data_IF_285630330896
#
_entry.id   IF_285630330896
#
_cell.length_a   1.000
_cell.length_b   1.000
_cell.length_c   1.000
_cell.angle_alpha   90.00
_cell.angle_beta   90.00
_cell.angle_gamma   90.00
#
_symmetry.space_group_name_H-M   'P 1'
#
loop_
_entity.id
_entity.type
_entity.pdbx_description
1 polymer ?
#
# COMPACT_ATOMS: atom_id res chain seq x y z
N UNK A 1 0.41 -69.16 40.61
CA UNK A 1 0.08 -69.22 39.37
C UNK A 1 -0.43 -67.80 38.62
N UNK A 2 -0.14 -66.81 39.37
CA UNK A 2 -0.94 -65.34 39.12
C UNK A 2 -0.59 -64.47 37.28
N UNK A 3 -1.41 -64.69 36.90
CA UNK A 3 -1.38 -63.59 35.96
C UNK A 3 -1.87 -62.50 36.08
N UNK A 4 -0.87 -61.13 36.54
CA UNK A 4 -1.16 -59.96 36.46
C UNK A 4 -1.34 -59.32 34.86
N UNK A 5 -2.36 -59.19 34.85
CA UNK A 5 -2.82 -58.77 33.30
C UNK A 5 -3.09 -57.39 33.41
N UNK A 6 -1.80 -56.50 33.39
CA UNK A 6 -1.65 -54.91 33.62
C UNK A 6 -2.63 -54.40 32.66
N UNK A 7 -3.34 -54.24 32.70
CA UNK A 7 -4.88 -53.57 32.32
C UNK A 7 -4.51 -52.29 32.21
N UNK A 8 -4.29 -51.55 31.54
CA UNK A 8 -3.81 -49.79 31.14
C UNK A 8 -5.39 -49.37 31.74
N UNK A 9 -5.13 -48.53 32.24
CA UNK A 9 -6.22 -47.85 33.04
C UNK A 9 -6.81 -46.88 32.32
N UNK A 10 -8.45 -47.03 31.65
CA UNK A 10 -8.77 -45.97 30.32
C UNK A 10 -9.10 -44.95 31.52
N UNK A 11 -8.79 -44.50 32.77
CA UNK A 11 -9.07 -43.33 33.80
C UNK A 11 -7.67 -42.79 33.35
N UNK A 12 -6.18 -43.27 33.81
CA UNK A 12 -4.90 -42.61 33.39
C UNK A 12 -5.24 -42.08 31.72
N UNK A 13 -5.30 -42.48 30.86
CA UNK A 13 -5.51 -42.54 29.49
C UNK A 13 -6.29 -41.61 28.96
N UNK A 14 -7.28 -41.07 30.14
CA UNK A 14 -8.24 -40.36 29.56
C UNK A 14 -8.06 -38.49 30.45
N UNK A 15 -6.79 -38.79 31.61
CA UNK A 15 -6.56 -37.97 32.22
C UNK A 15 -5.18 -37.60 31.28
N UNK A 16 -4.21 -38.33 30.94
CA UNK A 16 -3.28 -37.83 29.68
C UNK A 16 -3.60 -37.18 28.90
N UNK A 17 -4.31 -37.72 27.77
CA UNK A 17 -4.93 -37.34 26.69
C UNK A 17 -5.81 -35.80 27.02
N UNK A 18 -6.48 -35.47 27.89
CA UNK A 18 -6.75 -34.38 28.43
C UNK A 18 -5.63 -33.36 28.55
N UNK A 19 -4.59 -33.59 29.07
CA UNK A 19 -3.52 -32.65 29.24
C UNK A 19 -2.72 -32.44 28.53
N UNK A 20 -2.80 -33.61 27.15
CA UNK A 20 -1.97 -33.68 26.10
C UNK A 20 -2.82 -32.58 25.39
N UNK A 21 -4.18 -32.42 25.03
CA UNK A 21 -5.15 -31.60 24.35
C UNK A 21 -5.04 -30.15 24.56
N UNK A 22 -4.56 -30.14 25.87
CA UNK A 22 -4.74 -28.50 26.43
C UNK A 22 -3.39 -28.28 25.97
N UNK A 23 -1.75 -28.87 26.84
CA UNK A 23 -0.82 -28.13 26.43
C UNK A 23 -0.35 -27.94 25.16
N UNK A 24 -0.78 -28.93 24.07
CA UNK A 24 -0.36 -28.83 22.65
C UNK A 24 -1.69 -28.14 21.67
N UNK A 25 -2.87 -28.44 22.11
CA UNK A 25 -3.80 -27.62 21.43
C UNK A 25 -4.29 -26.57 21.55
N UNK A 26 -4.22 -25.87 22.56
CA UNK A 26 -4.48 -24.25 22.82
C UNK A 26 -2.58 -23.87 21.82
N UNK A 27 -1.54 -23.69 22.37
CA UNK A 27 -0.43 -23.34 21.39
C UNK A 27 -0.95 -23.36 19.88
N UNK A 28 -1.36 -24.89 19.08
CA UNK A 28 -1.40 -24.67 17.93
C UNK A 28 -2.67 -24.41 17.48
N UNK A 29 -3.45 -24.17 18.55
CA UNK A 29 -4.76 -23.01 17.93
C UNK A 29 -4.82 -21.48 17.57
N UNK A 30 -3.61 -21.08 18.75
CA UNK A 30 -2.93 -19.98 18.87
C UNK A 30 -2.13 -19.76 17.73
N UNK A 31 -1.34 -20.59 16.98
CA UNK A 31 -0.69 -20.25 16.18
C UNK A 31 -1.35 -20.31 14.98
N UNK A 32 -2.33 -21.16 14.79
CA UNK A 32 -3.60 -20.97 13.56
C UNK A 32 -3.50 -20.10 13.18
N UNK A 33 -4.61 -19.34 14.38
CA UNK A 33 -5.32 -18.34 14.40
C UNK A 33 -4.36 -16.86 13.87
N UNK A 34 -2.91 -16.93 14.55
CA UNK A 34 -2.34 -15.94 14.32
C UNK A 34 -1.76 -15.81 12.53
N UNK A 35 -1.35 -16.93 12.07
CA UNK A 35 -1.16 -17.66 10.55
C UNK A 35 -2.32 -16.98 9.80
N UNK A 36 -3.40 -17.45 10.33
CA UNK A 36 -4.47 -17.04 9.46
C UNK A 36 -5.05 -15.35 9.22
N UNK A 37 -5.01 -15.18 10.90
CA UNK A 37 -4.67 -13.54 11.00
C UNK A 37 -3.75 -13.09 10.08
N UNK A 38 -2.12 -13.14 10.00
CA UNK A 38 -1.43 -12.75 8.60
C UNK A 38 -1.72 -12.87 7.56
N UNK A 39 -2.60 -14.10 7.14
CA UNK A 39 -2.83 -14.48 5.86
C UNK A 39 -3.66 -13.12 5.07
N UNK A 40 -4.79 -12.85 5.71
CA UNK A 40 -5.66 -12.22 6.06
C UNK A 40 -5.25 -11.22 5.63
N UNK A 41 -4.50 -10.16 6.44
CA UNK A 41 -3.63 -8.98 6.23
C UNK A 41 -3.14 -8.99 4.70
N UNK A 42 -2.41 -9.86 4.61
CA UNK A 42 -1.64 -9.61 3.37
C UNK A 42 -2.68 -9.58 1.97
N UNK A 43 -3.78 -10.83 1.87
CA UNK A 43 -4.68 -10.53 1.37
C UNK A 43 -5.38 -9.22 0.85
N UNK A 44 -5.83 -8.38 1.85
CA UNK A 44 -6.09 -7.23 2.13
C UNK A 44 -5.24 -6.08 1.34
N UNK A 45 -3.63 -6.16 1.76
CA UNK A 45 -3.20 -5.40 1.23
C UNK A 45 -2.64 -5.64 -0.43
N UNK A 46 -2.71 -6.29 -0.91
CA UNK A 46 -2.77 -6.91 -2.18
C UNK A 46 -3.96 -6.55 -2.92
N UNK A 47 -5.14 -6.59 -2.00
CA UNK A 47 -6.42 -5.65 -2.68
C UNK A 47 -6.07 -4.64 -2.76
N UNK A 48 -6.13 -3.81 -2.15
CA UNK A 48 -5.50 -2.13 -1.70
C UNK A 48 -5.02 -2.08 -3.19
N UNK A 49 -3.39 -2.73 -3.01
CA UNK A 49 -2.73 -2.07 -3.59
C UNK A 49 -3.04 -2.51 -5.39
N UNK A 50 -3.92 -3.54 -5.86
CA UNK A 50 -4.35 -3.21 -7.05
C UNK A 50 -5.94 -3.22 -7.28
N UNK A 51 -6.20 -2.23 -6.20
CA UNK A 51 -7.46 -0.95 -6.94
C UNK A 51 -6.16 0.21 -6.85
N UNK A 52 -5.44 0.31 -5.77
CA UNK A 52 -4.87 1.85 -6.61
C UNK A 52 -3.90 1.64 -7.71
N UNK A 53 -3.27 0.50 -8.08
CA UNK A 53 -2.65 0.77 -9.40
C UNK A 53 -3.61 0.50 -11.00
N UNK A 54 -4.79 -0.10 -10.68
CA UNK A 54 -5.49 0.30 -11.78
C UNK A 54 -6.46 1.84 -11.72
N UNK A 55 -6.28 2.14 -10.57
CA UNK A 55 -6.75 3.80 -10.57
C UNK A 55 -5.75 4.77 -11.35
N UNK A 56 -4.24 3.93 -10.63
CA UNK A 56 -3.60 4.94 -11.67
C UNK A 56 -3.32 4.42 -13.67
N UNK A 57 -3.52 3.27 -13.46
CA UNK A 57 -3.54 3.41 -14.69
C UNK A 57 -5.22 3.78 -16.03
N UNK A 58 -6.02 4.00 -15.22
CA UNK A 58 -6.82 4.63 -15.66
C UNK A 58 -7.00 6.14 -15.57
N UNK A 59 -5.93 7.21 -14.41
CA UNK A 59 -5.24 8.07 -14.69
C UNK A 59 -4.36 8.26 -15.95
N UNK A 60 -3.38 7.09 -16.29
CA UNK A 60 -2.77 7.17 -17.42
C UNK A 60 -3.23 7.30 -18.98
N UNK A 61 -4.10 6.73 -18.92
CA UNK A 61 -5.32 6.54 -19.87
C UNK A 61 -5.79 7.92 -20.14
N UNK A 62 -6.12 8.71 -19.44
CA UNK A 62 -6.53 10.00 -19.30
C UNK A 62 -5.85 11.20 -20.07
N UNK A 63 -3.82 10.47 -19.54
CA UNK A 63 -2.74 11.49 -19.49
C UNK A 63 -2.67 10.83 -21.74
N UNK A 64 -3.14 9.91 -21.91
CA UNK A 64 -2.93 9.51 -23.77
C UNK A 64 -4.22 10.59 -24.49
N UNK A 65 -5.40 10.74 -23.01
CA UNK A 65 -6.28 10.92 -24.13
C UNK A 65 -6.15 12.72 -24.51
N UNK A 66 -5.23 13.18 -23.86
CA UNK A 66 -4.58 15.13 -23.81
C UNK A 66 -2.91 14.73 -23.98
N UNK A 67 -2.33 13.77 -25.30
CA UNK A 67 -1.43 14.30 -25.76
C UNK A 67 -0.56 15.61 -26.26
N UNK A 68 -1.41 16.55 -26.49
CA UNK A 68 -1.36 18.38 -26.25
C UNK A 68 -0.68 18.59 -25.22
N UNK A 69 -0.83 17.61 -24.32
CA UNK A 69 -0.12 18.45 -23.15
C UNK A 69 1.39 18.02 -22.64
N UNK A 70 1.58 16.58 -23.74
CA UNK A 70 3.30 16.24 -23.52
C UNK A 70 3.37 15.67 -21.90
N UNK A 71 2.22 15.52 -20.86
CA UNK A 71 2.63 14.87 -19.41
C UNK A 71 4.01 13.81 -19.29
N UNK A 72 3.81 12.97 -20.36
CA UNK A 72 4.95 11.98 -20.33
C UNK A 72 6.13 12.45 -21.19
N UNK A 73 6.07 13.40 -21.33
CA UNK A 73 7.45 14.41 -22.23
C UNK A 73 8.32 15.08 -21.01
N UNK A 74 9.96 14.73 -21.22
CA UNK A 74 10.81 15.78 -20.72
C UNK A 74 11.33 16.85 -21.26
N UNK A 75 10.90 16.83 -22.20
CA UNK A 75 11.26 18.28 -23.18
C UNK A 75 9.96 19.09 -22.81
N UNK A 76 11.11 20.67 -22.61
CA UNK A 76 10.03 21.83 -22.33
C UNK A 76 8.89 21.49 -23.31
N UNK A 77 7.18 21.95 -22.63
CA UNK A 77 6.49 22.51 -23.72
C UNK A 77 6.43 24.14 -24.09
N UNK A 78 6.01 23.85 -25.22
CA UNK A 78 5.96 25.34 -25.58
C UNK A 78 4.55 26.21 -24.80
N UNK A 79 4.58 27.58 -24.83
CA UNK A 79 3.54 28.34 -24.39
C UNK A 79 1.82 27.39 -24.28
N UNK A 80 1.26 26.47 -23.28
CA UNK A 80 0.05 26.39 -23.10
C UNK A 80 -0.74 27.46 -23.60
N UNK A 81 -2.07 26.81 -24.25
CA UNK A 81 -3.04 27.81 -23.90
C UNK A 81 -4.24 27.78 -22.61
N UNK A 82 -4.72 28.95 -22.52
CA UNK A 82 -5.45 28.67 -21.09
C UNK A 82 -6.21 27.21 -20.46
N UNK A 83 -7.09 27.29 -22.11
CA UNK A 83 -7.80 25.43 -21.82
C UNK A 83 -6.62 24.41 -21.32
N UNK A 84 -5.53 24.68 -22.19
CA UNK A 84 -4.36 23.60 -22.05
C UNK A 84 -3.90 23.00 -20.22
N UNK A 85 -3.85 24.87 -19.97
CA UNK A 85 -3.37 24.84 -18.28
C UNK A 85 -4.64 24.17 -17.29
N UNK A 86 -5.39 25.02 -17.83
CA UNK A 86 -7.04 24.15 -16.85
C UNK A 86 -6.87 22.98 -16.93
N UNK A 87 -6.97 22.32 -18.26
CA UNK A 87 -6.92 20.57 -18.50
C UNK A 87 -5.84 19.90 -17.35
N UNK A 88 -4.60 20.56 -17.59
CA UNK A 88 -3.60 20.27 -16.96
C UNK A 88 -3.49 20.07 -15.23
N UNK A 89 -3.89 21.33 -14.62
CA UNK A 89 -4.33 21.10 -13.61
C UNK A 89 -5.20 20.59 -13.01
N UNK A 90 -6.27 19.99 -13.95
CA UNK A 90 -7.34 19.13 -13.42
C UNK A 90 -6.43 17.79 -13.45
N UNK A 91 -5.78 17.25 -14.06
CA UNK A 91 -5.19 16.23 -13.78
C UNK A 91 -4.12 16.41 -13.16
N UNK A 92 -3.46 16.97 -12.70
CA UNK A 92 -2.54 17.07 -12.02
C UNK A 92 -2.97 16.88 -10.28
N UNK A 93 -4.21 17.51 -10.92
CA UNK A 93 -5.25 17.21 -9.13
C UNK A 93 -5.85 15.87 -8.89
N UNK A 94 -6.04 15.43 -9.81
CA UNK A 94 -6.05 13.66 -9.49
C UNK A 94 -5.06 13.05 -9.24
N UNK A 95 -3.91 13.18 -10.13
CA UNK A 95 -2.77 12.42 -9.58
C UNK A 95 -2.51 12.60 -7.88
N UNK A 96 -2.42 13.93 -7.82
CA UNK A 96 -1.86 14.09 -6.12
C UNK A 96 -3.13 13.70 -5.50
N UNK A 97 -4.62 13.87 -5.71
CA UNK A 97 -5.38 12.42 -4.70
C UNK A 97 -5.53 11.16 -4.99
N UNK A 98 -4.88 10.63 -5.75
CA UNK A 98 -4.49 9.41 -5.90
C UNK A 98 -3.09 9.30 -5.41
N UNK A 99 -2.04 10.20 -5.10
CA UNK A 99 -0.51 9.85 -4.72
C UNK A 99 -1.01 9.75 -3.06
N UNK A 100 -2.14 10.76 -2.89
CA UNK A 100 -2.49 11.13 -1.54
C UNK A 100 -3.40 10.00 -0.84
N UNK A 101 -4.00 9.05 -1.56
CA UNK A 101 -4.48 7.80 -1.04
C UNK A 101 -4.22 6.83 -0.91
N UNK A 102 -2.72 6.55 -1.70
CA UNK A 102 -2.01 5.62 -1.92
C UNK A 102 -0.98 5.87 -0.36
N UNK A 103 -0.47 6.98 -0.15
CA UNK A 103 -0.29 7.18 1.16
C UNK A 103 -1.26 6.75 2.08
N UNK A 104 -1.95 7.21 2.41
CA UNK A 104 -2.65 7.37 3.46
C UNK A 104 -3.34 5.51 3.61
N UNK A 105 -2.96 5.09 2.40
CA UNK A 105 -3.36 3.44 2.92
C UNK A 105 -2.75 2.73 2.62
N UNK A 106 -1.64 3.04 2.22
CA UNK A 106 -0.82 2.02 2.05
C UNK A 106 0.96 2.57 2.67
N UNK A 107 1.23 3.72 3.30
CA UNK A 107 2.31 4.20 4.00
C UNK A 107 2.21 3.75 5.62
N UNK A 108 3.09 3.15 6.41
CA UNK A 108 3.26 3.18 7.80
C UNK A 108 4.89 3.73 8.00
N UNK A 109 4.94 4.11 9.17
CA UNK A 109 5.97 4.17 9.81
C UNK A 109 7.29 3.03 9.79
N UNK A 110 6.44 1.98 10.19
CA UNK A 110 7.08 0.59 10.36
C UNK A 110 6.48 -0.23 9.53
N UNK A 111 6.92 -0.36 8.34
CA UNK A 111 6.05 -1.57 6.94
C UNK A 111 6.98 -2.68 6.86
N UNK A 112 6.57 -4.48 6.94
CA UNK A 112 6.73 -5.00 6.75
C UNK A 112 7.36 -5.09 5.56
N UNK A 113 8.62 -6.10 5.15
CA UNK A 113 9.33 -5.90 3.82
C UNK A 113 8.97 -6.17 2.41
N UNK A 114 7.37 -6.55 2.68
CA UNK A 114 6.52 -6.76 1.53
C UNK A 114 5.54 -5.34 1.35
N UNK A 115 4.78 -4.88 1.93
CA UNK A 115 4.01 -3.73 2.12
C UNK A 115 5.33 -2.52 1.79
N UNK A 116 6.43 -2.22 2.37
CA UNK A 116 7.50 -1.65 2.01
C UNK A 116 7.47 -1.72 0.43
N UNK A 117 7.78 -2.92 -0.11
CA UNK A 117 8.46 -2.76 -1.43
C UNK A 117 7.06 -2.31 -2.48
N UNK A 118 5.91 -2.86 -1.65
CA UNK A 118 4.71 -2.11 -2.48
C UNK A 118 4.55 -0.56 -2.25
N UNK A 119 4.80 0.27 -1.49
CA UNK A 119 4.96 1.23 -0.88
C UNK A 119 6.59 2.24 -2.17
N UNK A 120 7.39 1.58 -1.86
CA UNK A 120 8.84 1.61 -2.80
C UNK A 120 7.88 2.16 -4.58
N UNK A 121 7.03 1.51 -5.27
CA UNK A 121 7.16 1.41 -6.28
C UNK A 121 5.81 2.98 -6.15
N UNK A 122 5.18 2.91 -5.48
CA UNK A 122 4.26 4.50 -5.21
C UNK A 122 4.70 5.68 -5.15
N UNK A 123 6.06 5.60 -4.04
CA UNK A 123 7.00 6.57 -4.06
C UNK A 123 8.30 7.15 -5.09
N UNK A 124 8.36 5.89 -5.82
CA UNK A 124 9.21 5.87 -7.35
C UNK A 124 7.95 6.94 -8.36
N UNK A 125 6.77 5.92 -8.54
CA UNK A 125 5.63 7.38 -9.59
C UNK A 125 6.13 8.47 -8.84
N UNK A 126 5.63 9.22 -7.47
CA UNK A 126 5.54 10.62 -6.93
C UNK A 126 7.25 10.98 -7.47
N UNK A 127 8.20 10.78 -7.22
CA UNK A 127 9.33 10.52 -7.73
C UNK A 127 9.58 10.88 -9.44
N UNK A 128 9.12 10.50 -10.44
CA UNK A 128 8.92 10.15 -11.67
C UNK A 128 8.20 11.74 -11.95
N UNK A 129 7.00 12.12 -11.46
CA UNK A 129 6.19 13.03 -11.43
C UNK A 129 6.87 14.48 -11.24
N UNK A 130 7.39 14.66 -9.69
CA UNK A 130 8.01 15.24 -9.47
C UNK A 130 9.23 15.88 -10.17
N UNK A 131 9.75 14.98 -11.17
CA UNK A 131 11.34 15.45 -12.15
C UNK A 131 10.51 16.68 -12.65
N UNK A 132 9.19 16.59 -13.46
CA UNK A 132 9.01 17.33 -13.51
C UNK A 132 8.60 19.13 -12.85
N UNK A 133 9.10 20.22 -13.82
CA UNK A 133 9.40 21.21 -13.25
C UNK A 133 7.47 22.39 -12.96
N UNK A 134 7.52 22.20 -14.41
CA UNK A 134 5.66 22.31 -14.05
C UNK A 134 4.79 21.57 -12.86
N UNK A 135 5.05 20.64 -12.53
CA UNK A 135 4.19 19.67 -11.66
C UNK A 135 4.88 20.49 -10.46
N UNK A 136 5.88 20.29 -9.90
CA UNK A 136 6.64 21.21 -9.06
C UNK A 136 6.35 22.62 -8.34
N UNK A 137 6.14 23.24 -9.39
CA UNK A 137 5.67 24.61 -9.76
C UNK A 137 4.34 24.70 -9.22
N UNK A 138 3.00 23.39 -9.32
CA UNK A 138 1.68 23.72 -9.37
C UNK A 138 1.51 23.34 -7.94
N UNK A 139 2.81 22.59 -7.56
CA UNK A 139 2.40 21.92 -5.83
C UNK A 139 1.92 22.35 -4.70
N UNK A 140 2.26 23.93 -4.01
CA UNK A 140 1.86 24.49 -3.30
C UNK A 140 0.22 24.93 -3.58
N UNK A 141 -0.28 24.97 -4.29
CA UNK A 141 -1.98 25.43 -4.98
C UNK A 141 -2.59 23.75 -4.64
N UNK A 142 -1.78 22.97 -5.45
CA UNK A 142 -2.42 21.62 -5.16
C UNK A 142 -2.73 20.66 -4.14
N UNK A 143 -1.68 20.76 -2.83
CA UNK A 143 -1.67 20.52 -1.91
C UNK A 143 -2.44 20.87 -0.87
N UNK A 144 -3.32 22.14 -1.19
CA UNK A 144 -3.90 22.77 -0.37
C UNK A 144 -5.27 22.05 0.19
N UNK A 145 -5.52 21.86 1.40
CA UNK A 145 -6.62 20.63 2.38
C UNK A 145 -5.99 19.57 2.25
N UNK A 146 -5.54 19.23 1.63
CA UNK A 146 -5.10 17.70 1.36
C UNK A 146 -4.17 17.18 2.74
N UNK A 147 -4.27 16.37 3.25
CA UNK A 147 -3.73 15.65 4.34
C UNK A 147 -1.91 16.02 4.80
N UNK A 148 -2.14 16.23 5.92
CA UNK A 148 -0.52 17.21 6.43
C UNK A 148 0.66 16.07 6.45
N UNK A 149 0.63 15.21 6.83
CA UNK A 149 1.62 13.97 6.85
C UNK A 149 1.77 14.21 5.45
N UNK A 150 0.85 13.32 4.37
CA UNK A 150 0.80 13.13 3.28
C UNK A 150 2.34 14.29 2.68
N UNK A 151 1.52 15.94 3.09
CA UNK A 151 2.09 17.26 2.41
C UNK A 151 3.63 17.00 2.76
N UNK A 152 3.72 16.91 4.01
CA UNK A 152 5.26 17.00 4.40
C UNK A 152 5.95 15.84 3.66
N UNK A 153 5.50 14.52 3.26
CA UNK A 153 6.01 13.69 2.92
C UNK A 153 6.39 14.37 1.26
N UNK A 154 5.30 14.52 -0.01
CA UNK A 154 5.88 14.80 -0.78
C UNK A 154 6.45 15.84 -1.00
N UNK A 155 6.58 16.96 -0.11
CA UNK A 155 7.41 18.18 -0.58
C UNK A 155 8.59 18.06 0.01
N UNK A 156 9.14 17.17 0.95
CA UNK A 156 10.55 16.19 1.19
C UNK A 156 10.51 15.86 0.27
N UNK A 157 10.21 14.32 -1.19
CA UNK A 157 10.44 13.93 -2.18
C UNK A 157 10.90 15.06 -3.02
N UNK A 158 10.07 16.12 -2.93
CA UNK A 158 10.20 17.36 -4.34
C UNK A 158 11.52 18.02 -3.87
N UNK A 159 12.08 18.14 -2.63
CA UNK A 159 13.23 18.84 -2.27
C UNK A 159 14.56 18.33 -2.71
N UNK A 160 14.03 16.85 -2.79
CA UNK A 160 15.96 15.85 -3.22
C UNK A 160 15.28 15.65 -4.56
N UNK A 161 14.57 16.02 -5.58
CA UNK A 161 14.85 16.23 -7.11
C UNK A 161 15.32 17.22 -7.74
N UNK A 162 16.00 18.31 -6.34
CA UNK A 162 16.43 19.81 -6.84
C UNK A 162 18.10 19.50 -7.66
#
# INVERSE_FOLDING_TARGET
MDPAAGGIDWREWWEIASYVVTVIGLPLAIWVFIAEQRKERQNDDDEVYQELSAEYTEFLKLVLEHPDLRLMSTNAIGELSDEQRERRTVLFSILISLFERAYLLVYEDEMPKQQRRLWQSWEDYMREWLNRADFREALPKLLEGEDPDFVAHITRLAREQR
#
